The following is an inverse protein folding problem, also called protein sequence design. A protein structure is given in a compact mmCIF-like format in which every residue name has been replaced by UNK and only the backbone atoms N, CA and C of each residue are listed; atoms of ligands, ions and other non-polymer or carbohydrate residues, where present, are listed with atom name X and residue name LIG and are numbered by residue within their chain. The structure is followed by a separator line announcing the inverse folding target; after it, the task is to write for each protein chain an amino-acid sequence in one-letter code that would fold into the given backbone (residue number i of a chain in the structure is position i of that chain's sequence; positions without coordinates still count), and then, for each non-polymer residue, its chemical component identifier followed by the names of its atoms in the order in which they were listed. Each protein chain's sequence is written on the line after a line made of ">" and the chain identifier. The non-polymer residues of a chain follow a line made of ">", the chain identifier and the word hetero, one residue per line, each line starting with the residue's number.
data_IF_236381005251
#
_entry.id   IF_236381005251
#
_cell.length_a   1.000
_cell.length_b   1.000
_cell.length_c   1.000
_cell.angle_alpha   90.00
_cell.angle_beta   90.00
_cell.angle_gamma   90.00
#
_symmetry.space_group_name_H-M   'P 1'
#
loop_
_entity.id
_entity.type
_entity.pdbx_description
1 polymer ?
#
# COMPACT_ATOMS: atom_id res chain seq x y z
N UNK A 1 0.92 -12.35 21.73
CA UNK A 1 0.65 -11.32 21.61
C UNK A 1 1.02 -10.76 20.26
N UNK A 2 0.16 -10.05 19.45
CA UNK A 2 0.24 -9.51 18.27
C UNK A 2 0.81 -8.26 18.37
N UNK A 3 1.19 -7.74 19.89
CA UNK A 3 1.62 -6.63 19.73
C UNK A 3 2.59 -5.85 21.09
N UNK A 4 3.73 -5.39 21.39
CA UNK A 4 4.51 -4.80 22.66
C UNK A 4 3.85 -3.26 22.59
N UNK A 5 4.53 -2.86 24.17
CA UNK A 5 4.29 -1.63 24.44
C UNK A 5 5.85 -1.11 24.20
N UNK A 6 6.66 -1.98 24.32
CA UNK A 6 8.02 -1.99 24.50
C UNK A 6 8.89 -2.53 23.68
N UNK A 7 9.88 -2.09 22.88
CA UNK A 7 11.02 -2.67 21.79
C UNK A 7 10.79 -4.17 22.39
N UNK A 8 11.42 -5.01 21.96
CA UNK A 8 11.39 -6.74 21.94
C UNK A 8 12.77 -7.63 21.70
N UNK A 9 13.53 -6.33 20.68
CA UNK A 9 14.31 -6.72 19.59
C UNK A 9 14.08 -7.20 18.29
N UNK A 10 12.60 -6.66 17.99
CA UNK A 10 12.15 -7.02 16.72
C UNK A 10 12.82 -5.55 15.97
N UNK A 11 12.75 -4.67 16.47
CA UNK A 11 12.73 -3.47 15.84
C UNK A 11 13.98 -2.93 15.52
N UNK A 12 15.24 -3.44 15.90
CA UNK A 12 17.10 -3.91 15.66
C UNK A 12 17.06 -4.72 14.46
N UNK A 13 16.41 -5.96 14.65
CA UNK A 13 16.62 -6.92 13.69
C UNK A 13 15.43 -6.67 12.65
N UNK A 14 14.60 -5.77 12.43
CA UNK A 14 13.72 -5.14 10.85
C UNK A 14 14.19 -4.13 10.79
N UNK A 15 15.34 -3.42 11.64
CA UNK A 15 16.09 -2.07 10.79
C UNK A 15 17.26 -2.32 10.29
N UNK A 16 17.70 -3.15 10.90
CA UNK A 16 19.66 -3.54 10.46
C UNK A 16 19.77 -3.98 9.10
N UNK A 17 18.89 -4.52 8.06
CA UNK A 17 19.20 -4.58 6.99
C UNK A 17 18.08 -3.79 5.97
N UNK A 18 17.60 -2.82 6.66
CA UNK A 18 16.97 -1.43 5.43
C UNK A 18 17.79 -0.89 4.25
N UNK A 19 17.94 -1.25 3.05
CA UNK A 19 18.57 -0.12 2.27
C UNK A 19 17.57 0.61 1.19
N UNK A 20 16.16 0.14 1.32
CA UNK A 20 15.60 1.19 0.22
C UNK A 20 13.99 1.32 1.31
N UNK A 21 13.72 2.89 1.16
CA UNK A 21 12.86 3.41 2.26
C UNK A 21 11.52 3.82 1.53
N UNK A 22 10.47 3.91 1.44
CA UNK A 22 9.66 4.53 1.26
C UNK A 22 9.33 5.72 2.39
N UNK A 23 9.37 6.90 1.89
CA UNK A 23 8.95 8.04 3.14
C UNK A 23 7.94 8.39 2.50
N UNK A 24 6.58 9.01 3.50
CA UNK A 24 5.29 9.20 3.20
C UNK A 24 5.08 10.49 4.57
N UNK A 25 5.05 11.88 3.56
CA UNK A 25 4.58 13.11 4.49
C UNK A 25 3.39 13.43 4.19
N UNK A 26 2.65 13.61 5.36
CA UNK A 26 1.36 14.27 5.18
C UNK A 26 1.21 15.49 5.15
N UNK A 27 0.23 16.12 4.48
CA UNK A 27 -0.41 17.58 4.18
C UNK A 27 0.05 18.20 5.61
N UNK A 28 -0.35 18.10 6.24
CA UNK A 28 -0.63 18.70 8.12
C UNK A 28 0.86 19.14 8.15
N UNK A 29 1.51 17.92 8.30
CA UNK A 29 3.21 18.09 8.06
C UNK A 29 4.14 19.50 7.99
N UNK A 30 3.24 19.36 6.51
CA UNK A 30 3.65 20.82 5.61
C UNK A 30 3.15 21.75 5.32
N UNK A 31 2.17 21.73 6.22
CA UNK A 31 1.11 22.66 6.03
C UNK A 31 1.59 24.39 6.24
N UNK A 32 2.37 24.62 7.57
CA UNK A 32 2.60 25.61 8.17
C UNK A 32 3.54 26.83 7.90
N UNK A 33 5.02 26.09 7.04
CA UNK A 33 6.09 26.33 6.42
C UNK A 33 6.01 24.93 5.21
N UNK A 34 5.29 25.73 4.01
CA UNK A 34 6.03 24.29 3.34
C UNK A 34 7.37 24.10 2.89
N UNK A 35 7.86 25.57 2.44
CA UNK A 35 9.58 25.49 2.35
C UNK A 35 10.52 25.37 3.20
N UNK A 36 10.29 25.68 3.98
CA UNK A 36 11.09 25.40 5.56
C UNK A 36 10.99 23.84 6.14
N UNK A 37 9.97 23.15 5.58
CA UNK A 37 9.20 22.20 6.18
C UNK A 37 9.73 21.12 4.91
N UNK A 38 10.13 21.35 3.43
CA UNK A 38 10.33 20.81 2.67
C UNK A 38 12.15 20.60 2.69
N UNK A 39 13.05 22.01 2.74
CA UNK A 39 14.05 22.30 3.26
C UNK A 39 14.49 20.67 4.51
N UNK A 40 13.69 21.11 5.33
CA UNK A 40 14.09 20.22 6.73
C UNK A 40 13.95 18.59 6.24
N UNK A 41 12.92 18.37 5.90
CA UNK A 41 12.84 16.78 5.51
C UNK A 41 14.02 16.29 4.19
N UNK A 42 14.34 17.12 3.10
CA UNK A 42 15.48 16.93 2.12
C UNK A 42 16.56 16.95 2.47
N UNK A 43 17.03 17.43 3.77
CA UNK A 43 17.84 17.33 4.94
C UNK A 43 18.31 16.14 5.56
N UNK A 44 17.50 15.37 6.12
CA UNK A 44 17.16 14.34 6.52
C UNK A 44 17.18 12.90 5.50
N UNK A 45 16.72 13.54 4.24
CA UNK A 45 16.99 12.24 3.30
C UNK A 45 18.37 12.55 2.41
N UNK A 46 18.51 13.34 2.70
CA UNK A 46 20.41 13.41 2.45
C UNK A 46 21.31 12.85 3.14
N UNK A 47 21.00 12.96 4.02
CA UNK A 47 21.42 11.89 5.58
C UNK A 47 21.91 10.40 5.03
N UNK A 48 20.37 10.14 4.89
CA UNK A 48 19.99 8.69 4.42
C UNK A 48 20.68 8.06 3.01
N UNK A 49 20.78 9.32 2.37
CA UNK A 49 21.38 8.61 0.70
C UNK A 49 22.42 8.77 1.04
N UNK A 50 23.15 9.70 1.75
CA UNK A 50 25.06 9.45 1.92
C UNK A 50 25.31 8.11 3.10
N UNK A 51 24.02 7.80 3.56
CA UNK A 51 24.31 6.39 4.24
C UNK A 51 23.95 5.13 3.61
N UNK A 52 24.26 5.32 2.37
CA UNK A 52 23.21 4.13 1.32
C UNK A 52 22.43 3.69 1.16
N UNK A 53 21.18 4.32 1.74
CA UNK A 53 19.93 4.00 1.45
C UNK A 53 19.08 4.50 0.82
N UNK A 54 18.56 3.66 -0.32
CA UNK A 54 17.57 4.95 -1.58
C UNK A 54 16.24 4.87 -0.89
N UNK A 55 16.09 6.20 -0.89
CA UNK A 55 14.96 6.86 -0.64
C UNK A 55 13.81 7.12 -1.30
N UNK A 56 12.31 6.35 -1.41
CA UNK A 56 11.32 7.20 -2.36
C UNK A 56 10.62 8.05 -1.63
N UNK A 57 9.96 9.34 -1.93
CA UNK A 57 9.37 10.13 -1.35
C UNK A 57 8.00 10.47 -1.93
N UNK A 58 7.14 9.95 -1.22
CA UNK A 58 5.07 10.28 -1.49
C UNK A 58 4.74 11.68 -0.34
N UNK A 59 4.72 12.45 -0.90
CA UNK A 59 4.12 13.44 -0.99
C UNK A 59 2.88 13.96 -0.67
N UNK A 60 2.13 15.09 -0.17
CA UNK A 60 1.13 15.17 0.09
C UNK A 60 1.21 17.05 0.14
N UNK A 61 0.17 17.56 0.31
CA UNK A 61 -0.49 19.34 0.13
C UNK A 61 -0.36 20.26 -1.10
N UNK A 62 -0.30 19.58 -2.20
CA UNK A 62 -0.65 20.42 -3.10
C UNK A 62 -2.17 21.08 -3.70
N UNK A 63 -2.92 20.76 -2.79
CA UNK A 63 -4.65 21.08 -2.95
C UNK A 63 -4.45 22.45 -1.73
N UNK A 64 -3.88 22.19 -0.63
CA UNK A 64 -3.71 22.94 0.43
C UNK A 64 -2.81 24.04 -0.01
N UNK A 65 -1.37 23.74 -0.68
CA UNK A 65 -0.57 24.63 -0.86
C UNK A 65 -1.34 25.56 -2.11
N UNK A 66 -2.05 25.06 -3.17
CA UNK A 66 -2.78 25.67 -3.86
C UNK A 66 -3.94 26.48 -3.48
N UNK A 67 -4.68 26.57 -2.84
CA UNK A 67 -5.18 27.16 -1.53
C UNK A 67 -4.79 28.06 -1.03
N UNK A 68 -3.45 28.22 -0.56
CA UNK A 68 -2.56 28.87 0.26
C UNK A 68 -2.08 30.13 -0.68
N UNK A 69 -1.93 30.02 -2.06
CA UNK A 69 -1.06 30.82 -3.19
C UNK A 69 -2.71 31.86 -3.54
N UNK A 70 -4.05 30.64 -3.78
CA UNK A 70 -4.85 31.81 -4.19
C UNK A 70 -5.50 32.65 -2.83
N UNK A 71 -5.01 32.54 -2.01
CA UNK A 71 -5.78 33.32 -0.58
C UNK A 71 -7.42 32.41 -0.19
N UNK A 72 -7.59 31.22 -0.66
CA UNK A 72 -8.45 30.43 -0.38
C UNK A 72 -8.42 29.95 1.19
N UNK A 73 -9.47 30.22 1.90
CA UNK A 73 -9.65 29.63 3.43
C UNK A 73 -10.47 28.55 3.24
N UNK A 74 -11.14 28.19 2.67
CA UNK A 74 -12.13 27.22 2.36
C UNK A 74 -11.84 26.17 1.29
N UNK A 75 -11.86 25.22 1.07
CA UNK A 75 -11.81 24.12 -0.06
C UNK A 75 -13.35 23.74 -0.88
N UNK A 76 -13.27 24.32 -2.05
CA UNK A 76 -13.94 24.05 -2.92
C UNK A 76 -14.72 22.62 -2.93
N UNK A 77 -16.26 22.82 -3.06
CA UNK A 77 -17.08 21.61 -3.10
C UNK A 77 -16.79 20.98 -4.50
N UNK A 78 -16.66 22.12 -5.74
CA UNK A 78 -16.49 21.71 -7.08
C UNK A 78 -15.52 21.05 -7.72
N UNK A 79 -15.68 19.60 -8.17
CA UNK A 79 -14.49 18.93 -8.20
C UNK A 79 -13.28 19.89 -9.29
N UNK A 80 -13.71 20.23 -10.63
CA UNK A 80 -12.94 20.96 -11.43
C UNK A 80 -12.06 22.10 -10.42
N UNK A 81 -12.62 22.73 -9.67
CA UNK A 81 -11.63 23.76 -8.84
C UNK A 81 -11.30 23.48 -7.68
N UNK A 82 -10.94 21.81 -7.20
CA UNK A 82 -9.93 21.21 -6.51
C UNK A 82 -9.36 20.66 -7.52
N UNK A 83 -9.25 19.93 -8.68
CA UNK A 83 -8.30 19.68 -9.59
C UNK A 83 -7.31 21.09 -9.83
N UNK A 84 -7.91 22.32 -9.97
CA UNK A 84 -7.23 23.32 -10.68
C UNK A 84 -6.09 23.63 -9.00
N UNK A 85 -6.61 23.38 -8.44
CA UNK A 85 -5.43 23.83 -7.13
C UNK A 85 -4.68 22.63 -6.83
N UNK A 86 -4.96 21.65 -7.06
CA UNK A 86 -4.15 20.42 -7.00
C UNK A 86 -2.46 21.24 -8.18
N UNK A 87 -3.12 20.98 -9.17
CA UNK A 87 -2.61 21.34 -10.36
C UNK A 87 -1.30 22.66 -10.31
N UNK A 88 -1.81 23.53 -9.35
CA UNK A 88 -1.40 24.77 -9.64
C UNK A 88 -0.56 24.63 -8.37
N UNK A 89 -0.63 24.13 -7.14
CA UNK A 89 0.14 24.38 -6.13
C UNK A 89 1.23 22.62 -6.24
N UNK A 90 1.24 21.86 -6.86
CA UNK A 90 1.81 20.89 -7.25
C UNK A 90 2.93 21.49 -7.92
N UNK A 91 2.34 22.71 -8.89
CA UNK A 91 3.85 23.26 -9.24
C UNK A 91 4.68 23.94 -8.21
N UNK A 92 4.70 24.51 -7.26
CA UNK A 92 4.70 24.95 -6.01
C UNK A 92 5.38 23.99 -5.06
N UNK A 93 5.10 23.18 -4.86
CA UNK A 93 5.70 22.04 -4.14
C UNK A 93 6.93 21.41 -4.56
N UNK A 94 6.78 21.33 -5.99
CA UNK A 94 7.93 20.42 -6.33
C UNK A 94 9.27 21.53 -6.74
N UNK A 95 9.04 23.19 -6.68
CA UNK A 95 9.63 23.41 -6.88
C UNK A 95 10.91 23.90 -5.75
N UNK A 96 9.43 23.56 -4.14
CA UNK A 96 10.49 23.63 -2.87
C UNK A 96 11.73 22.63 -2.40
N UNK A 97 10.80 21.25 -3.02
CA UNK A 97 11.62 20.10 -3.23
C UNK A 97 12.88 20.27 -4.11
N UNK A 98 12.96 20.82 -5.11
CA UNK A 98 13.99 21.01 -6.12
C UNK A 98 14.82 22.16 -5.72
N UNK A 99 14.56 23.17 -5.43
CA UNK A 99 15.48 24.29 -4.26
C UNK A 99 16.32 23.94 -2.99
N UNK A 100 15.52 22.73 -2.51
CA UNK A 100 15.80 21.74 -1.61
C UNK A 100 17.10 20.88 -1.60
N UNK A 101 16.69 20.29 -2.60
CA UNK A 101 17.76 19.10 -3.27
C UNK A 101 19.15 19.67 -3.96
N UNK A 102 18.99 20.91 -4.16
CA UNK A 102 19.77 21.76 -4.95
C UNK A 102 20.95 22.47 -3.99
N UNK A 103 20.35 22.19 -2.81
CA UNK A 103 21.21 22.78 -1.64
C UNK A 103 22.26 21.59 -0.95
N UNK A 104 21.84 20.62 -1.47
CA UNK A 104 22.33 19.09 -0.93
C UNK A 104 23.07 18.26 -2.08
N UNK A 105 23.03 18.84 -3.55
CA UNK A 105 23.62 18.50 -4.57
C UNK A 105 23.29 17.30 -5.23
N UNK A 106 21.98 17.34 -5.13
CA UNK A 106 21.13 16.30 -5.87
C UNK A 106 20.17 17.13 -6.40
N UNK A 107 19.20 16.25 -7.52
CA UNK A 107 18.07 16.76 -8.27
C UNK A 107 16.92 15.57 -7.75
N UNK A 108 15.56 16.29 -8.09
CA UNK A 108 14.23 15.76 -7.68
C UNK A 108 13.42 14.80 -9.14
N UNK A 109 12.74 14.00 -9.41
CA UNK A 109 12.09 13.70 -10.55
C UNK A 109 10.80 13.17 -9.79
N UNK A 110 9.94 14.12 -9.70
CA UNK A 110 8.32 14.02 -10.15
C UNK A 110 7.73 13.09 -10.81
N UNK A 111 7.06 11.67 -9.85
CA UNK A 111 5.87 10.81 -10.73
C UNK A 111 4.26 11.37 -10.21
N UNK A 112 3.63 11.33 -11.00
CA UNK A 112 1.58 11.75 -10.55
C UNK A 112 1.10 10.41 -11.04
N UNK A 113 0.74 9.82 -9.92
CA UNK A 113 -0.14 8.77 -10.28
C UNK A 113 -1.48 8.58 -9.53
N UNK A 114 -2.00 7.62 -11.13
CA UNK A 114 -3.62 7.19 -10.39
C UNK A 114 -3.49 5.63 -10.24
N UNK A 115 -5.02 5.62 -9.38
CA UNK A 115 -5.15 3.93 -9.52
C UNK A 115 -5.19 3.20 -11.29
N UNK A 116 -5.37 3.90 -11.79
CA UNK A 116 -5.20 3.45 -13.23
C UNK A 116 -3.41 2.34 -13.46
N UNK A 117 -2.87 3.44 -12.91
CA UNK A 117 -1.13 3.10 -13.29
C UNK A 117 -0.68 2.15 -12.50
N UNK A 118 -1.65 1.86 -11.07
CA UNK A 118 -0.90 1.19 -10.49
C UNK A 118 -1.66 -0.10 -10.93
N UNK A 119 -2.96 -0.56 -11.46
CA UNK A 119 -3.67 -1.43 -11.79
C UNK A 119 -3.26 -1.79 -12.86
N UNK A 120 -3.37 -1.23 -14.09
CA UNK A 120 -2.79 -2.15 -15.04
C UNK A 120 -1.24 -2.84 -15.15
N UNK A 121 -1.24 -3.80 -15.55
CA UNK A 121 0.32 -4.60 -15.44
C UNK A 121 1.08 -3.87 -16.03
N UNK A 122 1.27 -3.72 -17.27
CA UNK A 122 2.41 -2.70 -17.81
C UNK A 122 2.96 -1.49 -17.58
N UNK A 123 1.93 -0.63 -17.27
CA UNK A 123 1.96 0.81 -16.44
C UNK A 123 2.73 0.34 -15.12
N UNK A 124 2.59 -0.59 -14.39
CA UNK A 124 2.66 -0.51 -13.25
C UNK A 124 4.47 -0.69 -13.26
N UNK A 125 5.08 -1.84 -14.22
CA UNK A 125 6.10 -2.39 -14.33
C UNK A 125 6.82 -1.10 -14.85
N UNK A 126 6.10 -0.09 -16.34
CA UNK A 126 7.02 1.25 -16.64
C UNK A 126 6.95 2.36 -15.62
N UNK A 127 5.93 2.57 -14.65
CA UNK A 127 6.34 3.60 -13.47
C UNK A 127 7.89 3.01 -12.38
N UNK A 128 7.75 1.12 -11.83
CA UNK A 128 8.96 0.83 -11.12
C UNK A 128 9.97 0.83 -12.12
N UNK A 129 10.57 0.88 -13.33
CA UNK A 129 11.25 0.98 -14.30
C UNK A 129 11.86 2.70 -14.04
N UNK A 130 10.87 3.20 -14.13
CA UNK A 130 11.13 4.71 -14.20
C UNK A 130 11.49 4.67 -12.68
N UNK A 131 11.26 4.63 -11.63
CA UNK A 131 12.03 5.14 -10.32
C UNK A 131 13.13 4.40 -9.75
N UNK A 132 13.41 3.10 -10.74
CA UNK A 132 14.61 2.94 -9.97
C UNK A 132 15.42 3.39 -10.93
N UNK A 133 15.14 3.68 -12.76
CA UNK A 133 16.28 4.65 -13.37
C UNK A 133 16.29 5.95 -12.98
N UNK A 134 15.67 6.59 -12.13
CA UNK A 134 15.80 8.17 -11.05
C UNK A 134 17.21 7.49 -10.14
N UNK A 135 16.51 6.34 -9.20
CA UNK A 135 17.27 6.30 -7.80
C UNK A 135 18.91 5.75 -8.62
N UNK A 136 18.90 4.59 -9.93
CA UNK A 136 20.13 4.53 -10.07
C UNK A 136 21.06 5.84 -10.16
N UNK A 137 20.45 7.10 -10.92
CA UNK A 137 21.04 8.27 -11.16
C UNK A 137 21.36 9.39 -10.03
N UNK A 138 20.90 8.51 -8.91
CA UNK A 138 21.00 9.59 -7.77
C UNK A 138 20.19 10.20 -7.32
N UNK A 139 19.14 10.84 -7.97
CA UNK A 139 17.41 11.62 -8.36
C UNK A 139 16.73 11.22 -7.17
N UNK A 140 15.98 11.93 -6.52
CA UNK A 140 14.95 11.64 -5.74
C UNK A 140 13.89 11.35 -6.22
N UNK A 141 13.25 10.47 -6.40
CA UNK A 141 11.86 10.43 -6.49
C UNK A 141 11.10 10.56 -5.68
N UNK A 142 9.96 11.54 -6.40
CA UNK A 142 8.60 11.94 -5.41
C UNK A 142 7.40 11.91 -6.28
N UNK A 143 6.80 11.19 -5.06
CA UNK A 143 5.60 10.55 -5.98
C UNK A 143 4.20 11.27 -4.90
N UNK A 144 3.32 11.48 -5.69
CA UNK A 144 1.94 12.10 -5.12
C UNK A 144 0.69 11.65 -6.19
N UNK A 145 -0.44 11.25 -5.84
CA UNK A 145 -1.53 11.00 -6.35
C UNK A 145 -2.08 12.68 -7.60
N UNK A 146 -2.19 11.52 -8.82
CA UNK A 146 -2.55 12.89 -9.96
C UNK A 146 -3.83 13.51 -9.85
N UNK A 147 -4.11 14.10 -8.27
CA UNK A 147 -5.36 14.64 -8.02
C UNK A 147 -5.86 15.86 -9.17
N UNK A 148 -5.54 15.81 -10.58
CA UNK A 148 -6.27 17.06 -11.71
C UNK A 148 -6.57 16.31 -12.51
N UNK A 149 -6.59 15.01 -13.00
CA UNK A 149 -7.65 14.04 -13.33
C UNK A 149 -8.38 13.02 -12.71
N UNK A 150 -8.07 12.72 -11.29
CA UNK A 150 -8.44 11.95 -10.44
C UNK A 150 -10.49 12.03 -10.16
N UNK A 151 -10.87 11.05 -10.22
CA UNK A 151 -12.21 11.22 -10.13
C UNK A 151 -12.69 10.36 -8.86
N UNK A 152 -13.44 10.49 -8.18
CA UNK A 152 -13.91 10.20 -6.17
C UNK A 152 -14.31 8.80 -6.51
N UNK A 153 -14.43 8.11 -7.61
CA UNK A 153 -14.78 6.61 -7.53
C UNK A 153 -13.64 6.22 -8.16
N UNK A 154 -12.24 6.79 -8.58
CA UNK A 154 -11.47 5.94 -9.08
C UNK A 154 -9.86 6.28 -7.71
N UNK A 155 -9.78 7.18 -6.86
CA UNK A 155 -9.05 7.02 -6.01
C UNK A 155 -8.47 6.01 -5.78
N UNK A 156 -7.04 6.19 -5.28
CA UNK A 156 -6.32 5.04 -4.57
C UNK A 156 -6.76 5.08 -2.79
N UNK A 157 -7.56 6.09 -2.87
CA UNK A 157 -7.83 6.35 -1.38
C UNK A 157 -7.11 7.21 -0.47
N UNK A 158 -5.91 7.23 -0.04
CA UNK A 158 -5.41 8.30 0.23
C UNK A 158 -3.55 7.90 -0.26
N UNK A 159 -2.95 9.00 0.44
CA UNK A 159 -1.19 8.74 -0.12
C UNK A 159 -0.64 8.08 1.02
N UNK A 160 -1.85 7.35 2.07
CA UNK A 160 -0.69 6.13 2.89
C UNK A 160 -0.79 4.86 2.41
N UNK A 161 -1.80 4.52 1.68
CA UNK A 161 -2.23 3.56 0.52
C UNK A 161 -1.21 3.66 -0.57
N UNK A 162 -1.19 5.08 -1.05
CA UNK A 162 -0.25 4.64 -1.89
C UNK A 162 1.07 4.63 -2.10
N UNK A 163 1.19 4.92 -0.76
CA UNK A 163 3.13 4.72 -0.26
C UNK A 163 3.47 3.18 0.11
N UNK A 164 1.97 2.65 1.02
CA UNK A 164 2.15 0.62 0.67
C UNK A 164 2.60 0.10 -0.27
N UNK A 165 2.07 0.85 -1.73
CA UNK A 165 1.79 -0.05 -3.19
C UNK A 165 3.10 0.63 -3.59
N UNK A 166 3.73 1.87 -3.45
CA UNK A 166 4.54 2.05 -4.24
C UNK A 166 6.18 0.88 -3.35
N UNK A 167 6.07 0.99 -2.35
CA UNK A 167 6.76 -0.07 -1.57
C UNK A 167 6.67 -1.75 -1.95
N UNK A 168 5.39 -2.14 -2.12
CA UNK A 168 5.19 -3.64 -2.79
C UNK A 168 5.75 -3.35 -4.16
N UNK A 169 5.48 -2.70 -4.71
CA UNK A 169 6.32 -2.29 -6.28
C UNK A 169 7.51 -2.29 -6.42
N UNK A 170 8.21 -1.53 -5.28
CA UNK A 170 9.34 -1.28 -5.13
C UNK A 170 10.40 -2.18 -4.63
N UNK A 171 9.78 -3.41 -3.85
CA UNK A 171 10.43 -4.25 -3.04
C UNK A 171 11.17 -3.13 -1.99
N UNK A 172 10.50 -2.01 -1.56
CA UNK A 172 11.14 -1.51 -0.33
C UNK A 172 11.10 -2.09 1.25
N UNK A 173 11.95 -1.97 2.12
CA UNK A 173 11.78 -2.96 2.94
C UNK A 173 11.34 -2.52 3.87
N UNK A 174 11.34 -0.73 4.25
CA UNK A 174 10.33 0.04 5.16
C UNK A 174 9.49 0.90 4.60
N UNK A 175 8.51 1.47 5.14
CA UNK A 175 7.63 2.47 4.50
C UNK A 175 7.41 3.32 6.01
N UNK A 176 8.37 4.29 6.11
CA UNK A 176 7.53 5.55 7.33
C UNK A 176 6.28 6.42 6.98
N UNK A 177 5.70 6.39 7.33
CA UNK A 177 4.49 7.43 7.86
C UNK A 177 4.78 8.57 8.74
N UNK A 178 5.49 9.65 8.03
CA UNK A 178 5.80 10.70 8.47
C UNK A 178 4.35 11.83 9.10
N UNK A 179 3.56 12.05 10.09
CA UNK A 179 2.57 12.34 10.42
C UNK A 179 2.43 13.08 11.93
N UNK A 180 1.44 13.60 12.21
CA UNK A 180 1.30 14.77 13.32
C UNK A 180 0.53 13.79 14.50
N UNK A 181 0.72 12.62 14.32
CA UNK A 181 0.46 11.67 15.27
C UNK A 181 2.02 10.62 15.59
N UNK A 182 2.13 11.16 16.90
CA UNK A 182 3.60 10.26 17.28
C UNK A 182 3.27 8.84 17.04
N UNK A 183 2.58 8.01 17.36
CA UNK A 183 2.55 6.34 17.27
C UNK A 183 1.01 6.23 16.89
N UNK A 184 0.93 4.84 16.67
CA UNK A 184 -0.39 3.47 17.33
C UNK A 184 -0.25 3.98 18.82
N UNK A 185 -1.37 4.23 19.42
CA UNK A 185 -1.84 4.26 20.74
C UNK A 185 -3.15 2.95 20.81
N UNK A 186 -3.06 2.75 22.49
CA UNK A 186 -4.70 2.36 22.63
C UNK A 186 -5.76 2.98 22.71
N UNK A 187 -6.70 3.01 22.63
CA UNK A 187 -7.88 3.95 22.69
C UNK A 187 -8.38 4.09 23.77
N UNK A 188 -8.90 4.68 24.79
CA UNK A 188 -9.52 4.16 25.96
C UNK A 188 -10.39 4.79 25.70
N UNK A 189 -11.12 3.95 26.71
CA UNK A 189 -13.19 4.09 26.67
C UNK A 189 -13.57 5.43 26.85
N UNK A 190 -14.69 5.58 26.58
CA UNK A 190 -15.42 7.38 27.11
C UNK A 190 -14.56 8.17 26.74
N UNK A 191 -13.96 8.35 25.20
CA UNK A 191 -13.00 10.21 25.61
C UNK A 191 -11.95 10.59 26.24
N UNK A 192 -11.58 9.11 26.92
CA UNK A 192 -10.61 9.68 27.72
C UNK A 192 -9.35 9.71 27.16
N UNK A 193 -9.10 9.94 25.90
CA UNK A 193 -7.43 10.08 25.21
C UNK A 193 -6.96 8.88 25.12
N UNK A 194 -5.57 8.81 24.79
CA UNK A 194 -4.76 7.81 23.84
C UNK A 194 -3.85 7.04 25.71
N UNK A 195 -4.16 5.62 25.28
CA UNK A 195 -3.61 5.30 26.29
C UNK A 195 -2.21 4.86 26.05
N UNK A 196 -1.14 3.33 26.28
CA UNK A 196 -0.16 3.30 26.23
C UNK A 196 0.29 2.89 24.36
N UNK A 197 1.47 4.00 24.25
CA UNK A 197 2.12 3.37 22.36
C UNK A 197 2.35 1.80 22.67
N UNK A 198 2.00 1.38 21.08
CA UNK A 198 2.26 0.60 20.70
C UNK A 198 3.61 0.64 19.99
N UNK A 199 4.56 -0.36 20.82
CA UNK A 199 6.00 -0.30 20.04
C UNK A 199 5.97 -0.80 18.51
N UNK A 200 6.01 -2.20 18.69
CA UNK A 200 5.73 -3.01 17.67
C UNK A 200 4.70 -3.62 17.86
N UNK A 201 4.18 -3.39 16.39
CA UNK A 201 2.52 -4.87 16.13
C UNK A 201 3.14 -5.69 15.23
N UNK A 202 3.24 -7.22 15.55
CA UNK A 202 3.52 -8.30 14.48
C UNK A 202 2.38 -8.91 13.98
N UNK A 203 1.19 -8.69 14.45
CA UNK A 203 0.06 -8.89 13.58
C UNK A 203 -1.35 -8.20 13.74
N UNK A 204 -1.77 -7.84 12.71
CA UNK A 204 -3.23 -6.88 12.56
C UNK A 204 -4.38 -7.71 12.93
N UNK A 205 -4.90 -8.05 14.20
CA UNK A 205 -5.92 -8.67 14.18
C UNK A 205 -7.42 -7.59 14.70
N UNK A 206 -8.18 -8.41 14.58
CA UNK A 206 -9.87 -7.41 14.50
C UNK A 206 -9.93 -6.78 15.84
N UNK A 207 -9.48 -7.01 16.96
CA UNK A 207 -9.24 -6.40 18.05
C UNK A 207 -8.31 -4.74 17.19
N UNK A 208 -7.19 -5.01 17.53
CA UNK A 208 -6.25 -3.85 17.21
C UNK A 208 -6.93 -3.01 16.28
N UNK A 209 -7.65 -3.62 15.04
CA UNK A 209 -8.33 -2.71 13.60
C UNK A 209 -9.66 -1.77 14.33
N UNK A 210 -10.40 -2.50 15.50
CA UNK A 210 -11.84 -2.28 16.02
C UNK A 210 -11.28 -1.01 16.98
N UNK A 211 -10.14 -0.55 17.07
CA UNK A 211 -9.30 0.15 18.36
C UNK A 211 -9.43 1.66 17.25
N UNK A 212 -8.44 1.41 15.81
CA UNK A 212 -8.33 2.32 15.17
C UNK A 212 -10.15 2.71 14.73
N UNK A 213 -11.39 2.28 14.73
CA UNK A 213 -12.48 3.11 14.12
C UNK A 213 -13.21 4.02 15.52
N UNK A 214 -12.72 3.88 16.11
CA UNK A 214 -13.36 4.81 16.97
C UNK A 214 -12.45 6.36 17.51
N UNK A 215 -11.43 6.88 16.42
CA UNK A 215 -10.40 7.47 16.74
C UNK A 215 -10.50 8.73 15.59
N UNK A 216 -11.74 8.94 14.51
CA UNK A 216 -12.17 9.47 13.54
C UNK A 216 -12.58 10.83 14.13
N UNK A 217 -12.15 11.76 14.83
CA UNK A 217 -12.92 12.54 15.44
C UNK A 217 -12.36 14.04 14.80
N UNK A 218 -11.53 13.74 13.64
CA UNK A 218 -11.25 14.99 12.98
C UNK A 218 -11.65 15.32 11.52
N UNK A 219 -12.89 15.92 11.04
CA UNK A 219 -13.41 16.17 9.99
C UNK A 219 -12.38 16.55 8.47
N UNK A 220 -11.15 17.22 9.06
CA UNK A 220 -10.02 17.84 8.02
C UNK A 220 -8.97 16.77 7.36
N UNK A 221 -9.03 15.67 7.90
CA UNK A 221 -7.60 14.28 7.40
C UNK A 221 -8.24 13.45 6.17
N UNK A 222 -7.82 13.56 5.45
CA UNK A 222 -8.21 12.28 4.23
C UNK A 222 -7.81 10.92 5.04
N UNK A 223 -7.10 11.00 6.01
CA UNK A 223 -5.99 10.15 6.80
C UNK A 223 -6.28 9.84 7.70
N UNK A 224 -7.01 9.23 8.23
CA UNK A 224 -7.66 8.88 9.43
C UNK A 224 -6.05 7.61 9.99
N UNK A 225 -6.44 6.92 11.28
CA UNK A 225 -5.78 5.70 11.79
C UNK A 225 -5.75 4.61 11.15
N UNK A 226 -7.34 4.54 10.67
CA UNK A 226 -8.02 3.37 10.04
C UNK A 226 -6.94 2.92 8.21
N UNK A 227 -6.75 3.90 7.31
CA UNK A 227 -5.68 4.11 6.55
C UNK A 227 -4.79 3.87 6.30
N UNK A 228 -4.05 4.38 8.21
CA UNK A 228 -2.28 3.88 8.34
C UNK A 228 -2.23 2.69 8.38
N UNK A 229 -3.13 2.07 9.37
CA UNK A 229 -3.33 0.25 9.56
C UNK A 229 -3.89 -0.14 8.38
N UNK A 230 -4.70 -0.03 7.75
CA UNK A 230 -4.33 -0.47 6.12
C UNK A 230 -3.40 -0.74 5.23
N UNK A 231 -2.84 0.62 5.42
CA UNK A 231 -1.21 0.60 4.74
C UNK A 231 -0.54 -0.02 5.41
N UNK A 232 -0.48 -0.35 6.63
CA UNK A 232 0.48 -1.11 7.66
C UNK A 232 0.18 -2.99 6.81
N UNK A 233 -1.44 -3.06 6.89
CA UNK A 233 -1.49 -4.30 6.60
C UNK A 233 -1.30 -4.78 5.13
N UNK A 234 -1.28 -4.01 3.81
CA UNK A 234 -0.52 -3.94 2.75
C UNK A 234 1.21 -4.69 2.67
N UNK A 235 1.73 -3.74 3.34
CA UNK A 235 3.15 -3.98 3.87
C UNK A 235 3.52 -5.36 4.35
N UNK A 236 2.61 -5.41 5.41
CA UNK A 236 3.27 -6.74 6.50
C UNK A 236 2.87 -8.16 5.17
N UNK A 237 1.76 -7.80 4.49
CA UNK A 237 1.17 -9.00 3.70
C UNK A 237 2.01 -9.05 2.62
N UNK A 238 2.71 -8.26 2.01
CA UNK A 238 3.78 -8.58 1.08
C UNK A 238 5.03 -8.32 1.54
N UNK A 239 5.17 -8.76 3.32
CA UNK A 239 6.01 -9.70 3.72
C UNK A 239 7.46 -8.08 3.97
N UNK A 240 7.10 -7.06 4.09
CA UNK A 240 7.98 -5.58 4.21
C UNK A 240 7.51 -4.73 5.74
N UNK A 241 7.97 -4.24 6.30
CA UNK A 241 7.89 -3.10 7.47
C UNK A 241 6.91 -2.11 7.02
N UNK A 242 6.17 -1.37 8.23
CA UNK A 242 5.83 -0.27 7.82
C UNK A 242 5.77 0.76 9.46
N UNK A 243 6.26 2.06 9.25
CA UNK A 243 6.30 2.53 10.90
C UNK A 243 5.19 4.13 10.89
N UNK A 244 4.51 4.38 12.04
CA UNK A 244 4.23 5.41 12.41
C UNK A 244 4.99 6.45 12.94
N UNK A 245 5.45 7.65 12.69
CA UNK A 245 6.34 8.17 13.42
C UNK A 245 5.69 9.58 13.06
N UNK A 246 6.31 10.34 14.42
CA UNK A 246 6.03 11.79 14.17
C UNK A 246 6.73 12.61 13.11
N UNK A 247 6.16 13.17 12.43
CA UNK A 247 6.70 13.94 11.42
C UNK A 247 6.73 15.64 11.47
N UNK A 248 6.53 15.84 12.58
CA UNK A 248 6.75 17.47 13.59
C UNK A 248 8.06 17.35 13.68
N UNK A 249 8.83 16.76 13.79
CA UNK A 249 10.51 17.05 13.90
C UNK A 249 11.05 15.41 12.52
N UNK A 250 11.50 16.03 11.83
CA UNK A 250 12.01 15.07 10.87
C UNK A 250 13.27 14.39 11.05
N UNK A 251 13.98 14.59 11.98
CA UNK A 251 15.09 14.50 12.76
C UNK A 251 14.73 12.98 13.37
N UNK A 252 13.39 12.78 14.09
CA UNK A 252 12.66 11.41 13.82
C UNK A 252 13.21 10.25 12.92
N UNK A 253 12.92 10.58 11.27
CA UNK A 253 13.09 10.15 10.45
C UNK A 253 14.87 8.70 10.48
N UNK A 254 15.93 9.82 11.09
CA UNK A 254 17.41 8.94 11.18
C UNK A 254 17.16 8.53 12.44
N UNK A 255 16.40 9.01 13.73
CA UNK A 255 15.99 8.48 15.03
C UNK A 255 15.70 6.80 14.76
N UNK A 256 14.71 7.00 14.36
CA UNK A 256 13.55 5.62 13.60
C UNK A 256 15.02 4.71 13.07
N UNK A 257 15.14 5.01 11.86
CA UNK A 257 15.86 4.37 11.56
C UNK A 257 17.68 3.43 12.26
N UNK A 258 17.74 4.32 13.36
CA UNK A 258 19.00 4.34 13.92
C UNK A 258 18.32 3.24 14.58
N UNK A 259 17.46 2.87 15.32
CA UNK A 259 16.90 1.92 16.11
C UNK A 259 15.87 2.46 17.36
N UNK A 260 16.00 3.75 17.65
CA UNK A 260 15.26 4.37 19.15
C UNK A 260 14.31 3.89 19.02
N UNK A 261 13.35 3.65 20.11
CA UNK A 261 12.14 3.23 20.26
C UNK A 261 10.69 4.31 20.13
N UNK A 262 10.78 5.11 19.42
CA UNK A 262 9.93 5.87 19.07
C UNK A 262 9.09 5.65 17.86
N UNK A 263 7.55 6.28 17.43
CA UNK A 263 6.65 5.68 17.13
C UNK A 263 6.49 4.12 17.09
N UNK A 264 5.55 3.72 16.31
CA UNK A 264 5.16 2.54 15.89
C UNK A 264 5.44 1.60 14.39
N UNK A 265 6.35 0.16 15.44
CA UNK A 265 6.57 -0.70 13.68
C UNK A 265 5.77 -1.55 13.68
N UNK A 266 5.37 -1.51 12.56
CA UNK A 266 4.61 -3.13 11.86
C UNK A 266 5.31 -4.00 11.60
N UNK A 267 5.84 -4.82 11.61
CA UNK A 267 6.29 -6.30 11.26
C UNK A 267 5.81 -7.28 11.54
N UNK A 268 6.23 -8.20 10.51
CA UNK A 268 6.02 -9.65 10.42
C UNK A 268 7.26 -10.36 11.60
N UNK A 269 6.63 -11.17 12.66
CA UNK A 269 7.52 -12.02 13.61
C UNK A 269 8.35 -13.29 12.90
N UNK A 270 9.03 -13.37 12.69
CA UNK A 270 10.35 -14.30 11.51
C UNK A 270 10.72 -13.61 10.12
N UNK A 271 11.32 -14.19 10.02
CA UNK A 271 12.01 -13.89 8.86
C UNK A 271 11.02 -15.07 7.62
N UNK A 272 10.06 -14.20 6.94
CA UNK A 272 9.78 -14.65 6.13
C UNK A 272 10.04 -14.26 4.40
N UNK A 273 9.47 -15.03 3.33
CA UNK A 273 10.11 -14.57 2.22
C UNK A 273 9.57 -13.82 1.83
N UNK A 274 9.73 -12.40 1.33
CA UNK A 274 8.73 -11.43 0.49
C UNK A 274 8.00 -11.86 -0.62
N UNK A 275 6.57 -11.91 -0.64
CA UNK A 275 5.82 -12.37 -1.99
C UNK A 275 6.81 -12.02 -3.01
N UNK A 276 6.49 -12.59 -3.96
CA UNK A 276 6.96 -12.43 -5.31
C UNK A 276 6.45 -11.45 -6.30
N UNK A 277 7.25 -11.16 -7.25
CA UNK A 277 6.47 -9.61 -7.81
C UNK A 277 5.12 -9.53 -8.16
N UNK A 278 4.90 -11.28 -8.96
CA UNK A 278 3.46 -11.19 -9.79
C UNK A 278 2.70 -11.80 -8.17
N UNK A 279 2.76 -11.97 -7.52
CA UNK A 279 1.80 -11.96 -6.32
C UNK A 279 1.54 -10.89 -5.40
N UNK A 280 2.34 -9.98 -5.48
CA UNK A 280 1.86 -8.72 -4.58
C UNK A 280 1.44 -7.69 -5.83
N UNK A 281 1.61 -8.05 -7.72
CA UNK A 281 0.45 -7.37 -8.14
C UNK A 281 -0.98 -7.82 -8.18
N UNK A 282 -1.24 -9.17 -8.13
CA UNK A 282 -1.93 -10.13 -7.81
C UNK A 282 -2.57 -9.38 -6.90
N UNK A 283 -2.19 -9.64 -5.56
CA UNK A 283 -3.30 -9.27 -4.45
C UNK A 283 -3.33 -7.57 -4.15
N UNK A 284 -2.51 -6.47 -4.80
CA UNK A 284 -2.40 -5.57 -4.48
C UNK A 284 -3.49 -4.62 -5.57
N UNK A 285 -2.67 -5.21 -6.75
CA UNK A 285 -2.88 -4.07 -7.73
C UNK A 285 -3.89 -4.92 -8.87
N UNK A 286 -3.86 -5.56 -8.92
CA UNK A 286 -5.23 -6.43 -10.16
C UNK A 286 -6.44 -6.14 -9.60
N UNK A 287 -7.24 -5.68 -10.81
CA UNK A 287 -9.03 -5.47 -10.36
C UNK A 287 -9.42 -6.73 -10.87
N UNK A 288 -9.84 -7.47 -10.05
CA UNK A 288 -10.53 -8.79 -10.32
C UNK A 288 -11.40 -8.73 -11.33
N UNK A 289 -11.65 -9.71 -12.76
CA UNK A 289 -12.48 -9.69 -13.97
C UNK A 289 -14.09 -10.51 -13.48
N UNK A 290 -13.80 -11.14 -12.39
CA UNK A 290 -15.05 -11.92 -11.91
C UNK A 290 -14.43 -12.63 -10.45
N UNK A 291 -15.76 -12.89 -10.02
CA UNK A 291 -14.94 -14.11 -8.97
C UNK A 291 -15.88 -15.94 -9.26
N UNK A 292 -15.20 -16.83 -7.98
CA UNK A 292 -15.57 -17.78 -7.97
C UNK A 292 -15.70 -18.40 -6.77
N UNK A 293 -17.29 -18.76 -6.58
CA UNK A 293 -17.59 -19.42 -5.04
C UNK A 293 -16.50 -20.87 -4.73
N UNK A 294 -16.12 -21.08 -4.15
CA UNK A 294 -15.74 -22.56 -3.12
C UNK A 294 -16.74 -22.83 -2.34
N UNK A 295 -16.43 -24.08 -2.56
CA UNK A 295 -17.29 -25.68 -1.29
C UNK A 295 -16.29 -25.05 0.12
N UNK A 296 -16.66 -25.43 1.34
CA UNK A 296 -15.54 -25.29 2.44
C UNK A 296 -14.45 -26.43 2.28
N UNK A 297 -14.73 -27.88 1.47
CA UNK A 297 -13.52 -28.56 1.11
C UNK A 297 -12.89 -27.91 0.48
N UNK A 298 -12.96 -26.91 -0.84
CA UNK A 298 -11.72 -26.38 -1.60
C UNK A 298 -11.11 -25.30 -0.69
N UNK A 299 -11.85 -24.40 0.02
CA UNK A 299 -11.86 -23.46 1.22
C UNK A 299 -10.56 -23.71 2.18
N UNK A 300 -10.51 -25.21 2.69
CA UNK A 300 -9.68 -26.19 3.31
C UNK A 300 -8.20 -26.29 2.51
N UNK A 301 -8.64 -26.95 1.76
CA UNK A 301 -6.94 -27.16 0.24
C UNK A 301 -6.45 -25.92 0.29
N UNK A 302 -7.08 -24.61 -0.15
CA UNK A 302 -6.81 -23.71 -0.48
C UNK A 302 -5.99 -23.26 0.92
N UNK A 303 -6.57 -23.16 1.85
CA UNK A 303 -6.17 -22.25 3.18
C UNK A 303 -5.42 -22.84 3.66
N UNK A 304 -5.47 -24.13 4.02
CA UNK A 304 -4.34 -24.65 4.77
C UNK A 304 -3.66 -25.84 4.26
N UNK A 305 -3.93 -26.10 3.19
CA UNK A 305 -2.99 -27.40 3.06
C UNK A 305 -2.32 -26.41 1.37
N UNK A 306 -2.20 -25.92 1.00
CA UNK A 306 -2.06 -25.17 -0.05
C UNK A 306 -2.31 -25.57 -1.36
N UNK A 307 -3.00 -25.85 -1.62
CA UNK A 307 -3.50 -26.66 -2.90
C UNK A 307 -3.90 -25.29 -3.96
N UNK A 308 -3.84 -26.15 -5.54
CA UNK A 308 -4.50 -25.53 -6.75
C UNK A 308 -5.90 -25.88 -6.06
N UNK A 309 -6.98 -24.82 -6.65
CA UNK A 309 -8.26 -24.78 -7.24
C UNK A 309 -8.80 -25.45 -8.07
N UNK A 310 -9.81 -26.54 -7.53
CA UNK A 310 -9.84 -27.59 -8.72
C UNK A 310 -11.45 -27.37 -9.36
N UNK A 311 -11.78 -27.54 -10.73
CA UNK A 311 -13.36 -27.36 -10.81
C UNK A 311 -14.52 -27.73 -10.20
N UNK A 312 -13.84 -29.36 -9.69
CA UNK A 312 -14.71 -29.83 -8.53
C UNK A 312 -15.74 -29.09 -7.20
N UNK A 313 -14.48 -28.15 -6.81
CA UNK A 313 -14.92 -27.53 -5.54
C UNK A 313 -15.62 -26.13 -5.33
N UNK A 314 -15.93 -26.05 -7.13
CA UNK A 314 -16.62 -24.69 -7.49
C UNK A 314 -17.85 -24.60 -7.29
N UNK A 315 -18.72 -23.62 -6.57
CA UNK A 315 -20.19 -24.09 -6.38
C UNK A 315 -20.70 -22.83 -7.38
N UNK A 316 -19.85 -22.15 -7.83
CA UNK A 316 -20.22 -20.76 -8.59
C UNK A 316 -19.52 -19.60 -9.58
N UNK A 317 -19.90 -18.77 -10.41
CA UNK A 317 -19.18 -17.74 -11.17
C UNK A 317 -19.77 -17.07 -11.46
N UNK A 318 -19.04 -15.68 -11.06
CA UNK A 318 -19.71 -14.12 -11.61
C UNK A 318 -19.16 -13.52 -12.73
N UNK A 319 -19.15 -12.87 -13.10
CA UNK A 319 -18.12 -12.09 -13.94
C UNK A 319 -18.00 -12.60 -15.20
N UNK A 320 -17.73 -11.94 -16.51
CA UNK A 320 -16.62 -12.30 -17.58
C UNK A 320 -15.13 -12.19 -17.67
N UNK A 321 -14.49 -12.82 -17.83
CA UNK A 321 -13.43 -13.24 -17.95
C UNK A 321 -12.74 -14.37 -18.84
N UNK A 322 -11.29 -14.18 -18.91
CA UNK A 322 -10.71 -14.80 -20.12
C UNK A 322 -9.61 -15.60 -19.50
N UNK A 323 -8.94 -16.74 -19.61
CA UNK A 323 -7.96 -17.49 -19.43
C UNK A 323 -6.52 -16.06 -19.10
N UNK A 324 -6.09 -16.63 -18.16
CA UNK A 324 -5.07 -15.58 -17.48
C UNK A 324 -5.56 -14.29 -17.11
N UNK A 325 -6.90 -14.14 -16.72
CA UNK A 325 -7.59 -13.18 -16.11
C UNK A 325 -7.30 -13.13 -14.65
N UNK A 326 -6.91 -12.04 -13.79
CA UNK A 326 -7.31 -12.34 -12.40
C UNK A 326 -9.00 -12.27 -11.76
N UNK A 327 -9.18 -13.15 -10.93
CA UNK A 327 -10.08 -13.42 -10.15
C UNK A 327 -10.48 -13.58 -9.00
N UNK A 328 -11.42 -13.32 -8.28
CA UNK A 328 -11.47 -13.39 -6.71
C UNK A 328 -11.88 -14.68 -6.21
N UNK A 329 -11.29 -15.15 -5.49
CA UNK A 329 -11.96 -16.74 -4.44
C UNK A 329 -12.88 -16.56 -3.52
N UNK A 330 -14.08 -16.65 -3.37
CA UNK A 330 -15.36 -16.21 -2.18
C UNK A 330 -15.20 -17.89 -1.86
N UNK A 331 -15.16 -17.42 -0.49
CA UNK A 331 -16.02 -18.72 0.25
C UNK A 331 -17.21 -18.95 0.11
N UNK A 332 -18.24 -19.90 0.81
CA UNK A 332 -19.67 -19.98 0.40
C UNK A 332 -20.53 -18.93 0.97
N UNK A 333 -19.61 -18.20 2.19
CA UNK A 333 -20.23 -17.05 2.91
C UNK A 333 -20.48 -15.61 1.83
N UNK A 334 -19.72 -16.21 0.77
CA UNK A 334 -19.19 -14.82 0.04
C UNK A 334 -18.21 -13.69 0.62
N UNK A 335 -17.07 -14.21 1.53
CA UNK A 335 -16.35 -13.83 1.99
C UNK A 335 -15.11 -13.81 0.77
N UNK A 336 -14.34 -12.94 0.54
CA UNK A 336 -12.89 -13.29 -0.37
C UNK A 336 -11.37 -13.91 0.38
N UNK A 337 -11.22 -15.09 0.26
CA UNK A 337 -10.32 -15.45 0.80
C UNK A 337 -9.02 -15.55 -0.02
N UNK A 338 -9.29 -15.49 -1.18
CA UNK A 338 -8.11 -15.54 -2.35
C UNK A 338 -8.05 -14.70 -3.23
N UNK A 339 -6.86 -14.44 -4.00
CA UNK A 339 -7.25 -14.08 -5.53
C UNK A 339 -6.33 -15.11 -6.29
N UNK A 340 -6.61 -15.39 -7.55
CA UNK A 340 -5.27 -16.49 -8.58
C UNK A 340 -5.80 -15.69 -9.91
N UNK A 341 -5.23 -16.06 -10.36
CA UNK A 341 -4.82 -16.59 -12.27
C UNK A 341 -5.62 -17.45 -12.85
N UNK A 342 -6.97 -17.00 -13.66
CA UNK A 342 -7.80 -18.18 -13.76
C UNK A 342 -7.31 -18.72 -15.17
N UNK A 343 -7.04 -20.49 -15.14
CA UNK A 343 -6.66 -21.19 -16.66
C UNK A 343 -7.81 -21.38 -17.75
N UNK A 344 -9.62 -21.25 -17.51
CA UNK A 344 -9.99 -21.39 -18.33
C UNK A 344 -10.92 -20.12 -18.48
N UNK A 345 -11.75 -19.79 -19.57
CA UNK A 345 -12.52 -18.59 -20.20
C UNK A 345 -13.75 -18.52 -18.93
N UNK A 346 -14.72 -17.72 -18.39
CA UNK A 346 -15.53 -18.09 -17.51
C UNK A 346 -16.74 -18.99 -18.06
N UNK A 347 -17.42 -18.96 -19.70
CA UNK A 347 -18.24 -19.77 -19.83
C UNK A 347 -17.34 -21.35 -19.90
N UNK A 348 -16.33 -21.44 -20.28
CA UNK A 348 -15.36 -22.40 -20.01
C UNK A 348 -15.80 -23.31 -18.61
N UNK A 349 -15.07 -22.36 -17.78
CA UNK A 349 -15.50 -23.01 -16.16
C UNK A 349 -16.70 -23.31 -15.82
N UNK A 350 -17.40 -22.43 -16.25
CA UNK A 350 -18.94 -22.69 -15.91
C UNK A 350 -19.58 -24.18 -16.51
N UNK A 351 -19.07 -24.52 -17.74
CA UNK A 351 -19.62 -25.87 -18.23
C UNK A 351 -18.48 -27.25 -17.25
N UNK A 352 -17.68 -26.80 -16.52
CA UNK A 352 -16.81 -27.94 -15.72
C UNK A 352 -17.11 -27.26 -14.68
N UNK A 353 -17.64 -26.76 -14.05
CA UNK A 353 -18.04 -26.53 -12.47
C UNK A 353 -18.51 -27.48 -11.66
N UNK A 354 -18.35 -28.02 -10.84
CA UNK A 354 -18.25 -29.46 -9.98
C UNK A 354 -17.72 -30.34 -10.50
N UNK A 355 -16.96 -30.60 -11.62
CA UNK A 355 -16.78 -31.44 -12.49
C UNK A 355 -15.20 -32.44 -12.00
N UNK A 356 -15.07 -33.41 -12.17
CA UNK A 356 -13.43 -34.32 -11.87
C UNK A 356 -12.55 -33.97 -12.95
N UNK A 357 -11.30 -33.89 -12.82
CA UNK A 357 -10.43 -33.31 -13.64
C UNK A 357 -10.29 -34.14 -14.49
N UNK A 358 -10.24 -35.76 -14.66
CA UNK A 358 -10.64 -36.58 -15.89
C UNK A 358 -11.62 -36.33 -16.80
N UNK A 359 -12.40 -35.82 -16.59
CA UNK A 359 -13.28 -35.44 -17.24
C UNK A 359 -13.64 -34.20 -18.15
N UNK A 360 -12.68 -32.90 -17.94
CA UNK A 360 -13.03 -31.81 -18.16
C UNK A 360 -12.43 -31.87 -19.90
N UNK A 361 -11.68 -32.39 -20.31
CA UNK A 361 -11.73 -32.34 -21.58
C UNK A 361 -12.68 -32.91 -22.42
N UNK A 362 -13.41 -33.73 -22.27
CA UNK A 362 -15.04 -34.17 -22.89
C UNK A 362 -15.76 -33.42 -22.58
N UNK A 363 -16.24 -32.83 -21.32
CA UNK A 363 -16.76 -31.99 -21.02
C UNK A 363 -16.56 -30.18 -22.06
N UNK A 364 -15.36 -30.00 -21.97
CA UNK A 364 -15.20 -28.86 -23.12
C UNK A 364 -15.00 -28.94 -24.36
N UNK A 365 -15.20 -30.44 -24.55
CA UNK A 365 -14.51 -30.98 -26.38
C UNK A 365 -13.83 -30.70 -27.26
N UNK A 366 -12.85 -30.44 -26.05
CA UNK A 366 -11.22 -30.03 -26.80
C UNK A 366 -9.85 -30.53 -25.23
N UNK A 367 -8.84 -30.96 -26.36
CA UNK A 367 -7.78 -31.30 -25.34
C UNK A 367 -7.48 -29.73 -24.02
N UNK A 368 -7.19 -29.84 -23.08
CA UNK A 368 -6.93 -28.98 -21.93
C UNK A 368 -5.62 -29.33 -21.32
N UNK A 369 -4.66 -27.92 -21.27
CA UNK A 369 -3.20 -27.61 -20.95
C UNK A 369 -3.21 -27.57 -19.21
N UNK A 370 -3.80 -27.52 -18.68
CA UNK A 370 -4.45 -27.20 -17.21
C UNK A 370 -5.77 -28.02 -16.52
N UNK A 371 -5.62 -28.79 -15.65
CA UNK A 371 -6.83 -29.52 -14.82
C UNK A 371 -7.70 -28.89 -13.84
N UNK A 372 -7.01 -27.78 -13.13
CA UNK A 372 -6.72 -26.57 -12.16
C UNK A 372 -7.58 -25.33 -12.71
N UNK A 373 -8.69 -25.16 -12.08
CA UNK A 373 -9.16 -23.77 -12.49
C UNK A 373 -8.26 -22.69 -11.80
N UNK A 374 -7.39 -22.47 -10.84
CA UNK A 374 -6.47 -21.91 -9.79
C UNK A 374 -5.15 -22.23 -9.78
N UNK A 375 -4.51 -22.66 -10.38
CA UNK A 375 -3.07 -22.90 -10.14
C UNK A 375 -2.48 -22.22 -8.69
N UNK A 376 -2.14 -23.30 -7.79
CA UNK A 376 -1.68 -22.48 -6.10
C UNK A 376 -0.14 -22.09 -6.46
N UNK A 377 0.27 -22.10 -8.04
CA UNK A 377 1.45 -20.71 -7.65
C UNK A 377 0.82 -19.14 -8.16
N UNK A 378 -0.26 -19.65 -8.89
CA UNK A 378 -0.89 -18.33 -9.26
C UNK A 378 -1.91 -17.50 -8.43
N UNK A 379 -2.29 -18.17 -7.37
CA UNK A 379 -3.15 -17.68 -6.25
C UNK A 379 -2.05 -16.92 -4.79
N UNK A 380 -3.18 -16.26 -4.34
CA UNK A 380 -2.49 -15.54 -3.13
C UNK A 380 -3.91 -15.61 -1.87
N UNK A 381 -3.40 -15.76 -1.11
CA UNK A 381 -4.63 -15.83 -0.17
C UNK A 381 -4.67 -14.44 0.71
N UNK A 382 -5.55 -14.45 0.85
CA UNK A 382 -6.41 -13.04 1.96
C UNK A 382 -5.50 -13.18 2.94
N UNK A 383 -4.88 -12.23 3.79
CA UNK A 383 -4.58 -12.28 5.10
C UNK A 383 -4.84 -12.28 6.17
#
# INVERSE_FOLDING_TARGET
>A
MSFHYTDNGERKKTLSGVKRVVVKVGSNVLREDPAGRTAALVEQIAQLTKAGIEVILVTSGAIPLGMTILGKTTRPKELAKVQGLSALGQCYLMRHYEDACEQHGFHCGQLLLTAADLRDHERNVRVAECIRALLDEGILPIINENDSVTVAEIKIGDNDTLAAMVAAMLNADLTILMTTIDAFHEVLPEGKGFGKRFSVVTELDQELLSMAGNTDGNQYSTGGMMTKLHAASICMTAGYALAIVDGRDFSNLGRFLAGEDIGTLFCRSGAKNPMRSWQRFLAFFSEPAGAIVVDDGAEEALCRRNKSLLPGGILGISGAFRKGDPVQILNARREEIARGIVNFASDELARICGAKSASIAELLGHPVEATEAVHKDYLVLNA
#
